data_IF_440087277418
#
_entry.id   IF_440087277418
#
_cell.length_a   1.000
_cell.length_b   1.000
_cell.length_c   1.000
_cell.angle_alpha   90.00
_cell.angle_beta   90.00
_cell.angle_gamma   90.00
#
_symmetry.space_group_name_H-M   'P 1'
#
loop_
_entity.id
_entity.type
_entity.pdbx_description
1 polymer ?
#
# COMPACT_ATOMS: atom_id res chain seq x y z
N UNK A 1 16.42 0.43 -12.24
CA UNK A 1 14.47 0.94 -12.77
C UNK A 1 13.61 -0.07 -11.98
N UNK A 2 13.60 -1.12 -11.88
CA UNK A 2 12.41 -1.85 -11.32
C UNK A 2 11.93 -1.13 -10.24
N UNK A 3 13.17 -0.67 -9.03
CA UNK A 3 12.86 -0.48 -7.73
C UNK A 3 11.92 1.26 -8.18
N UNK A 4 12.37 1.68 -8.93
CA UNK A 4 11.69 3.37 -9.59
C UNK A 4 9.97 2.59 -9.64
N UNK A 5 9.91 1.91 -10.62
CA UNK A 5 8.59 1.30 -11.28
C UNK A 5 7.84 0.86 -10.22
N UNK A 6 8.78 -0.09 -8.94
CA UNK A 6 7.81 -0.30 -7.59
C UNK A 6 7.54 1.40 -6.68
N UNK A 7 8.08 2.44 -6.83
CA UNK A 7 8.07 3.49 -6.17
C UNK A 7 6.72 4.12 -6.69
N UNK A 8 6.64 4.27 -7.87
CA UNK A 8 5.87 4.88 -8.83
C UNK A 8 4.33 4.10 -8.27
N UNK A 9 4.35 2.72 -8.34
CA UNK A 9 2.97 1.72 -7.92
C UNK A 9 2.99 2.35 -6.35
N UNK A 10 3.94 2.14 -5.43
CA UNK A 10 2.64 2.47 -4.47
C UNK A 10 2.63 4.01 -4.02
N UNK A 11 2.77 4.75 -4.78
CA UNK A 11 2.28 6.13 -4.76
C UNK A 11 1.27 6.23 -5.53
N UNK A 12 1.12 5.54 -6.73
CA UNK A 12 -0.37 5.26 -7.37
C UNK A 12 -1.28 4.42 -6.65
N UNK A 13 -1.20 3.35 -5.80
CA UNK A 13 -1.73 2.75 -5.28
C UNK A 13 -2.20 3.79 -3.48
N UNK A 14 -1.18 4.23 -2.99
CA UNK A 14 -1.76 5.19 -1.94
C UNK A 14 -2.68 6.11 -2.35
N UNK A 15 -2.64 6.52 -3.72
CA UNK A 15 -3.61 7.20 -4.01
C UNK A 15 -5.02 7.03 -4.29
N UNK A 16 -4.81 5.88 -4.68
CA UNK A 16 -6.58 5.17 -4.57
C UNK A 16 -6.48 4.44 -2.92
N UNK A 17 -6.29 3.91 -2.17
CA UNK A 17 -6.85 3.72 -1.20
C UNK A 17 -6.81 4.92 -0.35
N UNK A 18 -6.17 6.27 -0.16
CA UNK A 18 -6.72 7.33 0.21
C UNK A 18 -8.19 7.97 -0.21
N UNK A 19 -8.10 8.11 -1.47
CA UNK A 19 -8.91 8.92 -1.67
C UNK A 19 -10.28 8.22 -2.48
N UNK A 20 -10.26 6.61 -3.18
CA UNK A 20 -11.36 6.32 -3.62
C UNK A 20 -12.03 5.33 -2.20
N UNK A 21 -10.68 5.06 -1.84
CA UNK A 21 -11.34 4.31 -0.24
C UNK A 21 -12.28 5.37 0.72
N UNK A 22 -11.80 6.29 0.98
CA UNK A 22 -12.67 7.45 1.51
C UNK A 22 -13.90 7.51 0.71
N UNK A 23 -14.23 7.85 -0.04
CA UNK A 23 -15.31 7.81 -0.95
C UNK A 23 -16.78 6.68 -0.85
N UNK A 24 -15.72 5.54 -1.35
CA UNK A 24 -16.46 4.26 -1.82
C UNK A 24 -16.21 3.79 0.00
N UNK A 25 -15.50 4.15 0.92
CA UNK A 25 -15.62 2.76 2.32
C UNK A 25 -15.94 3.83 3.23
N UNK A 26 -14.95 4.22 3.42
CA UNK A 26 -14.80 5.28 5.14
C UNK A 26 -16.02 6.20 5.08
N UNK A 27 -16.45 6.83 4.06
CA UNK A 27 -17.43 7.86 3.97
C UNK A 27 -18.68 7.49 4.58
N UNK A 28 -19.09 6.26 3.87
CA UNK A 28 -20.36 5.19 3.67
C UNK A 28 -20.29 5.17 5.21
N UNK A 29 -19.20 4.31 5.56
CA UNK A 29 -18.98 3.83 7.25
C UNK A 29 -19.34 4.74 8.30
N UNK A 30 -18.46 5.87 7.77
CA UNK A 30 -18.92 6.91 9.06
C UNK A 30 -20.04 7.35 9.04
N UNK A 31 -21.00 7.50 7.90
CA UNK A 31 -22.48 8.12 7.99
C UNK A 31 -23.36 6.88 8.13
N UNK A 32 -22.80 5.55 8.43
CA UNK A 32 -23.56 4.96 8.48
C UNK A 32 -24.41 4.89 10.19
N UNK A 33 -25.43 4.17 10.70
CA UNK A 33 -26.16 4.19 12.18
C UNK A 33 -25.04 3.33 13.09
N UNK A 34 -24.47 3.17 12.59
CA UNK A 34 -23.29 1.92 13.79
C UNK A 34 -23.14 2.69 14.48
N UNK A 35 -23.64 2.16 15.95
CA UNK A 35 -22.64 2.61 17.31
C UNK A 35 -21.44 2.70 17.50
N UNK A 36 -20.33 1.98 16.90
CA UNK A 36 -18.97 1.87 16.84
C UNK A 36 -18.90 3.27 16.20
N UNK A 37 -19.51 4.01 15.85
CA UNK A 37 -19.02 5.33 14.82
C UNK A 37 -19.54 6.54 15.65
N UNK A 38 -20.59 6.60 16.10
CA UNK A 38 -21.29 7.33 17.09
C UNK A 38 -20.74 8.23 18.32
N UNK A 39 -19.42 7.48 18.77
CA UNK A 39 -18.85 8.26 19.50
C UNK A 39 -17.79 9.14 19.21
N UNK A 40 -17.19 10.72 20.10
CA UNK A 40 -16.58 12.09 19.57
C UNK A 40 -15.28 11.11 18.88
N UNK A 41 -14.56 10.45 19.66
CA UNK A 41 -12.99 9.98 19.10
C UNK A 41 -12.97 8.88 17.90
N UNK A 42 -13.98 7.99 18.15
CA UNK A 42 -13.91 7.26 16.84
C UNK A 42 -13.52 7.08 15.73
N UNK A 43 -14.70 7.91 14.84
CA UNK A 43 -14.58 8.86 13.38
C UNK A 43 -13.41 9.16 13.33
N UNK A 44 -12.95 10.05 14.10
CA UNK A 44 -11.49 11.06 13.57
C UNK A 44 -10.27 9.62 13.52
N UNK A 45 -10.55 8.58 14.47
CA UNK A 45 -9.47 7.25 14.93
C UNK A 45 -9.80 6.45 13.52
N UNK A 46 -10.96 6.40 13.03
CA UNK A 46 -10.73 5.75 11.91
C UNK A 46 -10.18 6.29 10.81
N UNK A 47 -10.71 7.32 10.25
CA UNK A 47 -10.01 8.24 8.93
C UNK A 47 -7.94 8.35 9.13
N UNK A 48 -8.36 8.55 10.33
CA UNK A 48 -6.87 8.68 11.01
C UNK A 48 -5.92 7.53 9.91
N UNK A 49 -6.24 6.47 10.99
CA UNK A 49 -5.98 4.60 10.20
C UNK A 49 -5.87 4.89 8.92
N UNK A 50 -6.99 5.18 8.30
CA UNK A 50 -7.02 4.75 7.12
C UNK A 50 -5.80 5.80 6.18
N UNK A 51 -5.83 6.90 6.21
CA UNK A 51 -5.41 7.61 5.61
C UNK A 51 -3.26 7.17 6.08
N UNK A 52 -3.11 6.80 7.34
CA UNK A 52 -1.97 7.01 7.74
C UNK A 52 -1.20 5.40 7.02
N UNK A 53 -2.04 4.67 6.53
CA UNK A 53 -1.40 3.77 6.17
C UNK A 53 -0.73 4.12 4.35
N UNK A 54 -1.31 5.17 3.63
CA UNK A 54 -1.14 5.85 2.44
C UNK A 54 0.29 6.65 2.62
N UNK A 55 0.14 7.46 3.95
CA UNK A 55 1.61 7.75 4.19
C UNK A 55 2.71 7.09 4.91
N UNK A 56 2.61 6.30 5.44
CA UNK A 56 3.62 5.43 5.30
C UNK A 56 3.98 4.62 4.08
N UNK A 57 2.94 4.40 3.27
CA UNK A 57 3.03 3.96 1.26
C UNK A 57 4.05 4.76 1.09
N UNK A 58 3.66 6.62 1.14
CA UNK A 58 4.67 7.34 0.58
C UNK A 58 6.04 7.42 0.90
N UNK A 59 5.99 7.21 2.26
CA UNK A 59 7.57 6.68 2.79
C UNK A 59 8.15 5.88 1.89
N UNK A 60 8.01 4.56 2.00
CA UNK A 60 8.34 3.78 1.32
C UNK A 60 9.00 3.65 -0.17
N UNK A 61 7.53 4.36 -0.79
CA UNK A 61 7.87 4.87 -2.50
C UNK A 61 9.45 5.50 -2.74
N UNK A 62 9.38 6.92 -1.53
CA UNK A 62 10.20 7.77 -1.55
C UNK A 62 11.88 6.76 -1.41
N UNK A 63 11.51 5.63 -0.28
CA UNK A 63 12.61 4.49 -0.23
C UNK A 63 13.38 4.15 -1.61
N UNK A 64 12.41 3.55 -2.21
CA UNK A 64 12.37 2.37 -3.22
C UNK A 64 12.93 3.31 -4.81
N UNK A 65 12.21 4.05 -4.86
CA UNK A 65 13.17 5.46 -5.38
C UNK A 65 14.10 6.17 -5.45
N UNK A 66 14.40 6.32 -4.55
CA UNK A 66 15.91 6.98 -3.90
C UNK A 66 17.33 5.46 -3.85
N UNK A 67 16.68 4.38 -3.85
CA UNK A 67 17.14 3.16 -3.39
C UNK A 67 17.63 2.55 -4.87
N UNK A 68 16.49 2.72 -5.66
CA UNK A 68 16.47 2.81 -7.38
C UNK A 68 17.09 3.46 -7.85
N UNK A 69 18.00 4.65 -7.50
CA UNK A 69 18.58 5.62 -8.06
C UNK A 69 20.26 5.53 -7.61
N UNK A 70 19.85 5.65 -6.32
CA UNK A 70 21.55 4.97 -5.90
C UNK A 70 22.52 4.14 -5.57
N UNK A 71 21.55 2.62 -6.28
CA UNK A 71 21.71 1.36 -6.27
C UNK A 71 21.89 1.01 -5.06
N UNK A 72 21.39 -0.87 -4.84
CA UNK A 72 20.45 -1.41 -3.84
C UNK A 72 21.44 -2.18 -2.62
N UNK A 73 22.76 -1.41 -2.53
CA UNK A 73 24.04 -1.59 -2.21
C UNK A 73 23.58 -1.17 -0.69
N UNK A 74 23.45 -2.67 0.18
CA UNK A 74 23.23 -2.11 2.22
C UNK A 74 21.69 -2.00 2.19
N UNK A 75 20.90 -2.41 1.10
CA UNK A 75 19.28 -2.15 1.27
C UNK A 75 18.28 -3.65 0.83
N UNK A 76 19.45 -4.57 0.19
CA UNK A 76 18.51 -5.19 -0.13
C UNK A 76 18.16 -6.36 0.89
N UNK A 77 18.19 -6.35 2.07
CA UNK A 77 17.28 -7.36 2.95
C UNK A 77 15.70 -6.33 3.54
N UNK A 78 15.80 -4.50 3.51
CA UNK A 78 14.48 -3.99 2.80
C UNK A 78 13.89 -3.78 1.83
N UNK A 79 14.44 -4.12 0.80
CA UNK A 79 13.39 -4.60 -0.18
C UNK A 79 12.75 -5.59 -0.15
N UNK A 80 13.76 -7.00 -0.04
CA UNK A 80 13.45 -8.32 0.30
C UNK A 80 12.25 -8.00 1.39
N UNK A 81 12.23 -7.33 2.24
CA UNK A 81 11.41 -7.33 3.35
C UNK A 81 9.80 -6.68 2.37
N UNK A 82 9.97 -5.38 1.86
CA UNK A 82 8.86 -4.94 1.54
C UNK A 82 8.11 -5.66 0.32
N UNK A 83 8.91 -6.71 -0.69
CA UNK A 83 8.48 -7.04 -1.70
C UNK A 83 7.75 -8.38 -0.87
N UNK A 84 8.17 -9.31 -0.31
CA UNK A 84 7.07 -10.41 0.87
C UNK A 84 6.46 -10.43 0.79
N UNK A 85 6.32 -8.70 1.83
CA UNK A 85 4.90 -8.53 2.34
C UNK A 85 4.08 -7.67 1.56
N UNK A 86 4.56 -7.20 0.08
CA UNK A 86 3.52 -6.86 -0.65
C UNK A 86 2.94 -8.00 -1.57
N UNK A 87 3.63 -8.86 -1.72
CA UNK A 87 3.60 -10.15 -2.48
C UNK A 87 2.14 -11.01 -1.47
N UNK A 88 2.64 -11.06 -0.36
CA UNK A 88 1.79 -11.78 0.56
C UNK A 88 0.67 -10.89 0.72
N UNK A 89 0.44 -9.88 1.07
CA UNK A 89 -0.52 -9.16 1.34
C UNK A 89 -1.42 -9.17 0.04
N UNK A 90 -1.09 -8.56 -0.98
CA UNK A 90 -1.87 -8.57 -2.51
C UNK A 90 -2.44 -10.24 -2.95
N UNK A 91 -1.64 -10.92 -2.53
CA UNK A 91 -2.06 -12.52 -2.82
C UNK A 91 -3.50 -13.14 -1.70
N UNK A 92 -2.81 -12.61 -0.61
CA UNK A 92 -4.20 -13.02 0.29
C UNK A 92 -5.17 -11.48 0.13
N UNK A 93 -5.07 -10.79 -0.17
CA UNK A 93 -6.58 -9.70 -0.13
C UNK A 93 -7.37 -10.17 -1.53
N UNK A 94 -6.49 -10.77 -2.85
CA UNK A 94 -7.23 -11.39 -3.80
C UNK A 94 -7.57 -12.71 -3.32
N UNK A 95 -7.04 -13.46 -2.90
CA UNK A 95 -7.92 -14.91 -2.30
C UNK A 95 -8.79 -14.72 -1.50
N UNK A 96 -9.08 -13.89 -0.39
CA UNK A 96 -10.17 -13.66 0.51
C UNK A 96 -11.31 -12.75 -0.51
N UNK A 97 -11.04 -11.52 -1.13
CA UNK A 97 -11.60 -11.20 -1.98
C UNK A 97 -12.55 -11.46 -3.12
N UNK A 98 -12.11 -13.22 -3.53
CA UNK A 98 -12.27 -13.76 -4.84
C UNK A 98 -11.61 -12.86 -6.31
N UNK A 99 -10.85 -12.23 -5.95
CA UNK A 99 -10.34 -11.33 -7.13
C UNK A 99 -10.62 -10.60 -7.89
N UNK A 100 -12.34 -10.17 -6.26
CA UNK A 100 -12.59 -8.97 -6.92
C UNK A 100 -12.57 -7.64 -6.43
N UNK A 101 -11.20 -7.54 -5.75
CA UNK A 101 -11.26 -6.37 -4.94
C UNK A 101 -9.99 -5.80 -5.84
N UNK A 102 -10.17 -4.65 -6.63
CA UNK A 102 -8.70 -4.23 -7.43
C UNK A 102 -7.75 -3.92 -6.67
N UNK A 103 -7.59 -3.05 -5.81
CA UNK A 103 -6.30 -3.67 -4.69
C UNK A 103 -5.40 -4.73 -5.16
N UNK A 104 -5.91 -5.95 -4.90
CA UNK A 104 -5.04 -7.05 -5.06
C UNK A 104 -3.47 -6.87 -5.89
N UNK A 105 -4.22 -6.89 -7.06
CA UNK A 105 -3.32 -6.83 -8.64
C UNK A 105 -1.56 -5.51 -8.10
N UNK A 106 -2.15 -4.73 -7.90
CA UNK A 106 -1.24 -3.38 -8.10
C UNK A 106 -0.44 -3.21 -6.87
N UNK A 107 -0.85 -3.96 -4.95
CA UNK A 107 -0.21 -4.73 -4.18
C UNK A 107 0.92 -5.75 -4.38
N UNK A 108 0.62 -6.82 -5.11
CA UNK A 108 1.15 -7.94 -5.64
C UNK A 108 2.43 -7.54 -6.72
N UNK A 109 2.29 -6.50 -7.64
CA UNK A 109 2.90 -6.07 -8.70
C UNK A 109 4.24 -4.87 -8.28
N UNK A 110 3.69 -4.20 -6.54
CA UNK A 110 5.14 -3.71 -6.13
C UNK A 110 5.99 -4.68 -5.47
N UNK A 111 5.20 -5.77 -5.04
CA UNK A 111 6.69 -6.54 -4.24
C UNK A 111 7.41 -7.37 -5.41
N UNK A 112 6.54 -7.65 -6.62
CA UNK A 112 7.26 -8.35 -7.63
C UNK A 112 8.20 -7.25 -8.23
N UNK A 113 7.89 -6.02 -8.61
CA UNK A 113 8.85 -5.03 -8.99
C UNK A 113 9.98 -5.34 -7.83
N UNK A 114 10.38 -5.25 -6.76
CA UNK A 114 10.62 -5.28 -5.54
C UNK A 114 11.95 -6.49 -6.18
N UNK A 115 11.25 -7.87 -5.94
CA UNK A 115 12.08 -8.70 -6.26
C UNK A 115 12.79 -8.59 -7.60
N UNK A 116 11.87 -8.24 -8.29
CA UNK A 116 13.16 -8.34 -9.81
C UNK A 116 13.99 -6.88 -9.78
N UNK A 117 14.15 -6.11 -8.75
CA UNK A 117 14.89 -5.35 -8.62
C UNK A 117 16.14 -5.71 -7.56
N UNK A 118 16.25 -6.55 -6.84
CA UNK A 118 16.84 -7.59 -6.26
C UNK A 118 17.56 -8.58 -6.88
N UNK A 119 16.88 -8.91 -7.99
CA UNK A 119 17.44 -9.95 -8.91
C UNK A 119 18.04 -9.30 -10.34
N UNK A 120 18.19 -8.01 -10.55
CA UNK A 120 18.40 -7.84 -11.97
C UNK A 120 19.23 -6.43 -11.30
N UNK A 121 19.46 -6.14 -10.18
CA UNK A 121 20.62 -4.95 -10.02
C UNK A 121 21.79 -5.52 -9.82
#
# INVERSE_FOLDING_TARGET
>A
MYLIIAGVLIVFTAGLHSIFGEKRLITPLLASDLELVKHEVRRPVIRFAWHMTSLLWLILAYFLVKTGASGINGNADLVVMIGILHIGAGLYDGVVTKWKHVGWAPITLIGVFCMLGVYFN
#
